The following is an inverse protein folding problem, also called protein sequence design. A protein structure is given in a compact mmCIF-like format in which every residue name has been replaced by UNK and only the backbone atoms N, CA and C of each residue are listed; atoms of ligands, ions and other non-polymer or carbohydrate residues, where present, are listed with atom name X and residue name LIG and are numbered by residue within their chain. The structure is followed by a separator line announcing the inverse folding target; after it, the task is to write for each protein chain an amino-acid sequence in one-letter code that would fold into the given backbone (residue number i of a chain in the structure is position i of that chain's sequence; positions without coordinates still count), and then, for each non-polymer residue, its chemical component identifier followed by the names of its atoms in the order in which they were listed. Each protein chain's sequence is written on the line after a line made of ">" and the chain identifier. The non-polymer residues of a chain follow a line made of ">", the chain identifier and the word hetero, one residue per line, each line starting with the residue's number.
data_IF_192618928075
#
_entry.id   IF_192618928075
#
_cell.length_a   1.000
_cell.length_b   1.000
_cell.length_c   1.000
_cell.angle_alpha   90.00
_cell.angle_beta   90.00
_cell.angle_gamma   90.00
#
_symmetry.space_group_name_H-M   'P 1'
#
loop_
_entity.id
_entity.type
_entity.pdbx_description
1 polymer ?
#
# COMPACT_ATOMS: atom_id res chain seq x y z
N UNK A 1 -63.84 -31.71 14.77
CA UNK A 1 -62.56 -30.63 14.20
C UNK A 1 -63.01 -29.45 13.88
N UNK A 2 -62.83 -28.31 14.64
CA UNK A 2 -63.77 -27.09 14.20
C UNK A 2 -63.00 -26.19 13.32
N UNK A 3 -63.78 -25.83 12.28
CA UNK A 3 -63.20 -24.76 11.12
C UNK A 3 -63.39 -23.36 12.10
N UNK A 4 -62.46 -22.89 12.39
CA UNK A 4 -62.68 -21.18 12.57
C UNK A 4 -62.01 -19.96 11.52
N UNK A 5 -63.19 -19.36 10.69
CA UNK A 5 -62.49 -18.65 9.59
C UNK A 5 -62.90 -17.26 10.04
N UNK A 6 -62.18 -16.77 10.93
CA UNK A 6 -61.95 -15.67 11.14
C UNK A 6 -61.55 -14.52 10.04
N UNK A 7 -62.20 -13.69 9.60
CA UNK A 7 -62.37 -12.54 9.20
C UNK A 7 -61.29 -11.80 8.31
N UNK A 8 -61.53 -11.43 7.04
CA UNK A 8 -60.87 -10.53 6.07
C UNK A 8 -61.80 -9.26 6.71
N UNK A 9 -60.78 -7.92 7.04
CA UNK A 9 -61.27 -7.17 7.18
C UNK A 9 -60.27 -5.81 6.47
N UNK A 10 -60.09 -5.34 5.34
CA UNK A 10 -59.82 -4.51 5.03
C UNK A 10 -59.51 -3.20 5.37
N UNK A 11 -58.52 -2.12 5.53
CA UNK A 11 -59.05 -0.65 5.56
C UNK A 11 -57.27 0.01 5.22
N UNK A 12 -56.78 0.71 4.44
CA UNK A 12 -56.56 1.77 3.84
C UNK A 12 -55.18 2.67 4.51
N UNK A 13 -54.40 3.35 3.90
CA UNK A 13 -53.46 4.70 3.40
C UNK A 13 -51.99 5.03 3.98
N UNK A 14 -51.07 5.14 2.91
CA UNK A 14 -50.83 6.09 2.80
C UNK A 14 -49.12 6.35 3.26
N UNK A 15 -48.44 5.56 2.71
CA UNK A 15 -47.12 6.10 2.13
C UNK A 15 -45.86 7.65 3.71
N UNK A 16 -44.75 7.24 3.57
CA UNK A 16 -43.62 7.92 3.56
C UNK A 16 -42.40 6.99 2.51
N UNK A 17 -42.26 7.28 1.51
CA UNK A 17 -41.44 7.35 0.66
C UNK A 17 -40.10 8.05 1.65
N UNK A 18 -39.01 7.43 2.25
CA UNK A 18 -37.64 8.17 3.11
C UNK A 18 -36.61 7.52 2.61
N UNK A 19 -35.95 8.38 1.18
CA UNK A 19 -35.04 9.09 1.30
C UNK A 19 -33.47 8.53 2.65
N UNK A 20 -32.78 7.57 1.90
CA UNK A 20 -31.37 7.10 2.50
C UNK A 20 -30.31 7.35 1.60
N UNK A 21 -30.15 8.71 1.82
CA UNK A 21 -29.01 9.26 0.85
C UNK A 21 -27.60 8.68 0.27
N UNK A 22 -27.29 9.62 -0.95
CA UNK A 22 -25.95 8.74 -1.39
C UNK A 22 -25.06 9.17 -0.70
N UNK A 23 -24.62 8.26 0.00
CA UNK A 23 -23.21 8.42 0.38
C UNK A 23 -22.18 8.87 -0.77
N UNK A 24 -22.50 9.82 -1.20
CA UNK A 24 -20.78 10.30 -2.12
C UNK A 24 -19.98 10.27 -1.59
N UNK A 25 -19.61 9.32 -0.60
CA UNK A 25 -18.33 8.54 -0.33
C UNK A 25 -17.15 9.21 -1.53
N UNK A 26 -16.56 10.45 -1.38
CA UNK A 26 -15.50 10.50 -1.78
C UNK A 26 -14.21 9.73 -2.31
N UNK A 27 -14.38 9.29 -3.39
CA UNK A 27 -13.12 8.08 -3.90
C UNK A 27 -12.18 8.85 -3.92
N UNK A 28 -11.22 9.18 -3.23
CA UNK A 28 -9.57 8.90 -2.39
C UNK A 28 -9.45 7.34 -2.94
N UNK A 29 -9.85 7.08 -3.97
CA UNK A 29 -9.66 5.58 -5.26
C UNK A 29 -8.11 5.78 -4.63
N UNK A 30 -7.56 4.70 -3.46
CA UNK A 30 -6.32 4.29 -3.09
C UNK A 30 -6.35 3.11 -3.90
N UNK A 31 -5.41 2.92 -4.48
CA UNK A 31 -5.75 1.27 -5.60
C UNK A 31 -4.92 0.78 -4.63
N UNK A 32 -5.94 -0.64 -4.55
CA UNK A 32 -5.00 -2.12 -3.59
C UNK A 32 -3.52 -2.70 -4.51
N UNK A 33 -2.90 -3.13 -3.76
CA UNK A 33 -1.53 -3.23 -4.32
C UNK A 33 -1.34 -4.44 -4.99
N UNK A 34 -0.70 -4.08 -6.08
CA UNK A 34 -0.33 -5.13 -7.14
C UNK A 34 0.00 -7.04 -6.42
N UNK A 35 -0.71 -7.32 -7.27
CA UNK A 35 -0.47 -9.24 -6.66
C UNK A 35 0.97 -9.55 -6.74
N UNK A 36 1.55 -9.07 -8.16
CA UNK A 36 2.85 -9.66 -7.80
C UNK A 36 3.88 -8.67 -6.64
N UNK A 37 3.34 -7.70 -6.09
CA UNK A 37 4.01 -6.98 -5.33
C UNK A 37 4.26 -7.45 -3.95
N UNK A 38 3.08 -8.12 -3.67
CA UNK A 38 3.17 -9.07 -2.80
C UNK A 38 3.02 -10.27 -2.55
N UNK A 39 2.79 -10.95 -3.58
CA UNK A 39 3.29 -12.42 -3.52
C UNK A 39 4.87 -12.13 -3.65
N UNK A 40 5.89 -11.67 -4.31
CA UNK A 40 7.28 -11.63 -4.42
C UNK A 40 8.02 -11.65 -2.91
N UNK A 41 8.70 -12.25 -3.01
CA UNK A 41 9.80 -12.47 -1.82
C UNK A 41 11.00 -11.40 -1.92
N UNK A 42 11.05 -10.80 -3.45
CA UNK A 42 12.59 -10.22 -3.73
C UNK A 42 12.07 -8.96 -2.94
N UNK A 43 13.36 -7.93 -2.75
CA UNK A 43 13.79 -6.64 -2.58
C UNK A 43 13.29 -6.42 -3.39
N UNK A 44 12.23 -5.41 -4.31
CA UNK A 44 11.92 -4.87 -5.43
C UNK A 44 11.18 -3.60 -5.13
N UNK A 45 11.70 -1.92 -5.66
CA UNK A 45 10.94 -0.92 -6.03
C UNK A 45 10.06 -1.42 -7.50
N UNK A 46 8.74 -0.91 -7.79
CA UNK A 46 7.96 -0.87 -8.67
C UNK A 46 7.47 0.97 -8.50
N UNK A 47 7.12 1.06 -9.11
CA UNK A 47 6.79 2.47 -9.95
C UNK A 47 5.67 2.27 -10.53
N UNK A 48 4.33 2.68 -10.45
CA UNK A 48 3.18 2.33 -11.04
C UNK A 48 2.76 0.83 -11.28
N UNK A 49 3.20 0.37 -12.92
CA UNK A 49 2.90 -0.32 -13.34
C UNK A 49 4.06 -1.07 -13.60
N UNK A 50 5.52 -0.84 -13.29
CA UNK A 50 6.88 -1.38 -13.86
C UNK A 50 7.82 -1.69 -12.61
N UNK A 51 8.04 -2.52 -13.01
CA UNK A 51 9.49 -2.72 -11.64
C UNK A 51 10.81 -2.40 -12.49
N UNK A 52 10.85 -1.36 -11.39
CA UNK A 52 12.44 0.01 -11.55
C UNK A 52 13.18 -1.11 -11.19
N UNK A 53 13.80 -1.54 -9.93
CA UNK A 53 14.56 -1.54 -9.45
C UNK A 53 14.09 -3.39 -9.02
N UNK A 54 14.80 -4.40 -8.98
CA UNK A 54 15.07 -5.83 -9.32
C UNK A 54 16.63 -6.39 -7.72
N UNK A 55 16.42 -6.33 -6.56
CA UNK A 55 17.65 -6.53 -5.87
C UNK A 55 18.37 -8.19 -6.55
N UNK A 56 19.63 -8.06 -6.51
CA UNK A 56 20.49 -9.26 -6.60
C UNK A 56 21.20 -9.00 -5.50
N UNK A 57 21.16 -10.59 -4.71
CA UNK A 57 22.11 -10.54 -3.71
C UNK A 57 23.42 -10.69 -4.31
N UNK A 58 23.86 -11.22 -5.20
CA UNK A 58 25.70 -11.12 -6.02
C UNK A 58 25.95 -9.90 -5.90
N UNK A 59 25.07 -8.92 -6.31
CA UNK A 59 25.79 -7.65 -7.00
C UNK A 59 25.22 -6.62 -6.18
N UNK A 60 24.44 -6.56 -5.18
CA UNK A 60 23.57 -5.34 -3.88
C UNK A 60 23.70 -5.44 -2.84
N UNK A 61 24.13 -4.38 -1.85
CA UNK A 61 23.87 -4.40 -1.09
C UNK A 61 22.84 -3.76 -0.20
N UNK A 62 22.48 -4.05 1.13
CA UNK A 62 21.21 -3.45 1.72
C UNK A 62 22.32 -2.53 2.89
N UNK A 63 21.76 -1.76 3.71
CA UNK A 63 21.82 -1.05 4.12
C UNK A 63 20.77 0.01 4.87
N UNK A 64 21.08 0.71 6.21
CA UNK A 64 20.00 0.81 7.44
C UNK A 64 21.03 1.63 8.28
N UNK A 65 19.97 2.87 8.17
CA UNK A 65 20.54 4.48 8.97
C UNK A 65 19.50 4.77 10.39
N UNK A 66 19.68 4.10 11.15
CA UNK A 66 18.76 4.37 12.53
C UNK A 66 18.43 5.82 12.99
N UNK A 67 18.91 6.73 12.86
CA UNK A 67 19.02 8.32 13.20
C UNK A 67 17.79 8.67 12.14
N UNK A 68 18.08 8.25 10.50
CA UNK A 68 17.32 8.90 9.88
C UNK A 68 15.93 7.77 9.32
N UNK A 69 16.17 6.83 9.82
CA UNK A 69 15.03 5.47 9.26
C UNK A 69 15.10 5.30 8.15
N UNK A 70 16.37 5.48 7.51
CA UNK A 70 16.37 5.02 5.95
C UNK A 70 16.99 3.59 5.91
N UNK A 71 16.36 2.98 5.30
CA UNK A 71 16.76 1.74 4.77
C UNK A 71 17.16 1.84 2.96
N UNK A 72 18.39 1.38 2.55
CA UNK A 72 19.22 1.68 1.36
C UNK A 72 19.13 0.26 1.01
N UNK A 73 19.14 0.12 -1.02
CA UNK A 73 19.19 -0.78 -1.69
C UNK A 73 20.04 -0.12 -2.43
N UNK A 74 21.14 -0.77 -2.96
CA UNK A 74 21.63 -0.35 -4.07
C UNK A 74 22.91 -1.60 -4.43
N UNK A 75 23.40 -1.17 -5.95
CA UNK A 75 24.34 -2.10 -6.55
C UNK A 75 25.84 -1.63 -6.14
N UNK A 76 26.85 -2.22 -6.15
CA UNK A 76 28.18 -2.06 -5.60
C UNK A 76 28.70 -1.10 -6.03
N UNK A 77 28.43 -1.03 -7.43
CA UNK A 77 28.66 0.49 -7.88
C UNK A 77 28.14 1.77 -8.09
N UNK A 78 27.01 1.77 -6.76
CA UNK A 78 25.74 2.98 -6.97
C UNK A 78 25.32 3.16 -7.93
N UNK A 79 25.60 2.55 -8.98
CA UNK A 79 25.00 3.20 -10.03
C UNK A 79 23.27 2.69 -10.41
N UNK A 80 22.91 2.03 -9.46
CA UNK A 80 21.07 1.51 -9.46
C UNK A 80 20.87 1.49 -8.15
N UNK A 81 20.39 2.03 -7.80
CA UNK A 81 19.39 2.06 -5.78
C UNK A 81 18.28 2.73 -5.86
N UNK A 82 17.70 2.55 -4.27
CA UNK A 82 16.86 3.45 -3.78
C UNK A 82 16.60 3.34 -2.36
N UNK A 83 16.44 4.62 -2.06
CA UNK A 83 16.45 4.80 -0.53
C UNK A 83 15.54 5.27 -0.16
N UNK A 84 14.33 4.54 1.00
CA UNK A 84 13.10 5.08 1.47
C UNK A 84 13.25 5.66 2.92
N UNK A 85 13.28 6.59 3.16
CA UNK A 85 13.17 7.56 4.76
C UNK A 85 11.75 7.30 5.12
N UNK A 86 11.46 6.91 6.25
CA UNK A 86 9.94 6.70 6.62
C UNK A 86 10.14 7.49 7.94
N UNK A 87 8.97 8.24 8.43
CA UNK A 87 8.64 9.08 9.42
C UNK A 87 8.71 8.22 10.52
N UNK A 88 8.35 7.36 11.19
CA UNK A 88 8.41 5.93 11.98
C UNK A 88 8.72 4.95 11.27
N UNK A 89 9.39 3.57 12.14
CA UNK A 89 9.58 2.46 11.75
C UNK A 89 8.44 1.93 11.59
N UNK A 90 8.41 1.00 10.18
CA UNK A 90 7.45 0.13 10.07
C UNK A 90 7.62 -1.27 10.68
N UNK A 91 6.31 -1.43 11.30
CA UNK A 91 5.77 -3.01 12.43
C UNK A 91 5.17 -3.69 12.17
N UNK A 92 3.67 -3.43 11.83
CA UNK A 92 2.79 -4.04 12.11
C UNK A 92 2.03 -4.24 10.19
N UNK A 93 1.43 -4.66 9.66
CA UNK A 93 0.90 -5.09 8.79
C UNK A 93 -0.36 -3.59 9.18
N UNK A 94 -0.94 -3.12 8.22
CA UNK A 94 -2.02 -1.98 8.09
C UNK A 94 -1.67 -1.20 8.41
N UNK A 95 -0.08 -0.52 9.03
CA UNK A 95 0.31 0.86 9.79
C UNK A 95 0.44 1.59 8.54
N UNK A 96 0.39 2.66 8.62
CA UNK A 96 0.34 3.70 7.81
C UNK A 96 1.23 4.73 8.48
N UNK A 97 2.32 5.14 7.09
CA UNK A 97 3.74 6.05 7.42
C UNK A 97 3.25 7.09 6.41
N UNK A 98 4.08 8.06 6.71
CA UNK A 98 4.61 8.57 5.44
C UNK A 98 6.15 8.23 5.17
N UNK A 99 6.57 8.09 3.85
CA UNK A 99 7.81 7.96 3.72
C UNK A 99 8.16 8.48 2.16
N UNK A 100 9.21 8.62 1.91
CA UNK A 100 10.30 9.52 1.01
C UNK A 100 10.61 8.06 0.26
N UNK A 101 11.07 8.06 -1.06
CA UNK A 101 11.47 6.99 -1.78
C UNK A 101 12.08 7.81 -2.57
N UNK A 102 13.61 7.75 -2.71
CA UNK A 102 14.12 8.42 -3.79
C UNK A 102 15.33 7.05 -4.84
N UNK A 103 15.38 6.85 -5.81
CA UNK A 103 16.26 6.21 -6.78
C UNK A 103 16.57 6.75 -8.03
N UNK A 104 17.02 5.65 -8.63
CA UNK A 104 17.58 5.98 -10.16
C UNK A 104 17.09 5.07 -10.74
N UNK A 105 16.72 5.47 -12.12
CA UNK A 105 15.84 5.40 -12.80
C UNK A 105 16.45 5.80 -14.54
N UNK A 106 16.81 5.34 -15.49
CA UNK A 106 17.75 5.88 -16.73
C UNK A 106 18.40 6.92 -16.58
N UNK A 107 19.31 6.65 -15.88
CA UNK A 107 20.51 7.96 -15.57
C UNK A 107 20.16 9.19 -14.66
N UNK A 108 18.76 8.81 -14.00
CA UNK A 108 18.10 10.48 -13.86
C UNK A 108 18.07 10.04 -12.06
N UNK A 109 17.99 10.74 -10.93
CA UNK A 109 17.49 10.59 -9.77
C UNK A 109 16.22 11.01 -9.73
N UNK A 110 15.18 9.93 -8.70
CA UNK A 110 13.79 10.67 -8.70
C UNK A 110 13.44 10.33 -7.55
N UNK A 111 12.17 11.37 -7.30
CA UNK A 111 12.26 11.23 -5.51
C UNK A 111 10.74 11.55 -5.67
N UNK A 112 10.10 10.73 -4.75
CA UNK A 112 8.83 10.73 -3.93
C UNK A 112 8.39 10.68 -3.12
N UNK A 113 7.36 11.56 -2.52
CA UNK A 113 6.72 11.29 -0.97
C UNK A 113 5.40 11.07 -1.31
N UNK A 114 5.22 10.00 -0.03
CA UNK A 114 3.73 9.79 -0.06
C UNK A 114 3.17 8.70 1.36
N UNK A 115 1.82 8.72 1.17
CA UNK A 115 1.64 8.09 2.96
C UNK A 115 1.22 6.61 2.29
N UNK A 116 2.85 5.79 2.86
CA UNK A 116 2.34 4.39 2.88
C UNK A 116 1.84 3.25 3.97
N UNK A 117 1.53 2.23 3.06
CA UNK A 117 0.55 1.57 3.91
C UNK A 117 1.92 0.31 4.12
N UNK A 118 1.84 -0.61 5.10
CA UNK A 118 3.06 -1.88 5.08
C UNK A 118 2.04 -2.70 4.84
N UNK A 119 1.85 -3.60 3.75
CA UNK A 119 0.98 -4.74 3.35
C UNK A 119 1.35 -5.87 3.51
N UNK A 120 2.58 -6.03 4.25
CA UNK A 120 3.42 -6.94 3.88
C UNK A 120 4.58 -7.01 5.09
N UNK A 121 4.58 -7.96 6.40
CA UNK A 121 5.49 -7.42 7.09
C UNK A 121 6.51 -9.41 7.39
N UNK A 122 7.50 -9.81 7.14
CA UNK A 122 7.92 -10.86 7.58
C UNK A 122 9.44 -10.59 7.80
N UNK A 123 10.33 -11.56 9.40
CA UNK A 123 11.64 -11.00 9.05
C UNK A 123 12.61 -10.13 9.25
N UNK A 124 11.92 -8.91 10.20
CA UNK A 124 12.44 -7.44 9.89
C UNK A 124 12.35 -7.26 8.14
N UNK A 125 11.79 -7.81 7.01
CA UNK A 125 11.55 -6.73 5.75
C UNK A 125 9.67 -6.61 5.64
N UNK A 126 9.65 -5.36 5.44
CA UNK A 126 8.53 -4.80 5.11
C UNK A 126 8.19 -4.42 3.76
N UNK A 127 6.63 -5.01 2.91
CA UNK A 127 6.73 -4.06 2.06
C UNK A 127 5.45 -2.89 2.29
N UNK A 128 5.90 -1.97 1.49
CA UNK A 128 4.97 -0.75 1.86
C UNK A 128 4.49 -0.47 0.74
N UNK A 129 3.57 0.16 0.47
CA UNK A 129 2.35 0.60 -0.79
C UNK A 129 2.36 1.69 -0.80
N UNK A 130 2.17 2.48 -1.65
CA UNK A 130 1.08 3.93 -1.65
C UNK A 130 0.45 3.74 -2.79
N UNK A 131 -0.73 3.48 -2.85
CA UNK A 131 -1.74 3.21 -3.69
C UNK A 131 -2.41 4.66 -4.25
N UNK A 132 -1.93 5.74 -3.96
CA UNK A 132 -2.28 7.13 -5.04
C UNK A 132 -2.12 7.00 -6.31
N UNK A 133 -3.70 7.29 -6.91
CA UNK A 133 -3.48 6.99 -8.42
C UNK A 133 -2.40 7.32 -9.36
N UNK A 134 -1.91 8.58 -8.75
CA UNK A 134 -0.82 9.40 -9.57
C UNK A 134 0.97 8.94 -9.63
N UNK A 135 0.70 8.69 -8.03
CA UNK A 135 1.73 8.12 -7.41
C UNK A 135 2.34 6.95 -6.54
N UNK A 136 1.91 5.69 -7.60
CA UNK A 136 1.68 4.86 -7.50
C UNK A 136 3.02 3.84 -6.69
N UNK A 137 3.60 3.24 -6.02
CA UNK A 137 4.55 2.74 -5.64
C UNK A 137 4.60 1.98 -4.48
N UNK A 138 5.69 1.17 -4.88
CA UNK A 138 5.43 -0.12 -4.06
C UNK A 138 7.06 -0.33 -3.65
N UNK A 139 7.70 -1.06 -2.55
CA UNK A 139 8.92 -0.89 -2.38
C UNK A 139 8.92 -1.78 -1.00
N UNK A 140 10.06 -2.95 -1.11
CA UNK A 140 10.45 -3.50 0.06
C UNK A 140 11.47 -2.50 0.82
N UNK A 141 11.56 -2.97 2.12
CA UNK A 141 12.52 -2.60 2.83
C UNK A 141 13.37 -3.76 3.87
N UNK A 142 14.12 -3.47 4.37
CA UNK A 142 15.11 -4.74 5.38
C UNK A 142 15.24 -3.71 6.61
N UNK A 143 14.58 -4.02 7.25
CA UNK A 143 15.54 -3.69 9.07
C UNK A 143 17.13 -4.20 9.16
N UNK A 144 17.86 -3.89 8.84
CA UNK A 144 19.26 -4.33 9.38
C UNK A 144 19.28 -3.51 11.25
N UNK A 145 19.61 -4.73 12.13
CA UNK A 145 20.61 -5.11 13.06
C UNK A 145 21.49 -5.03 13.10
#
# INVERSE_FOLDING_TARGET
>A
MVLEIHKFTRLTRIVPVLLAGLVLGSCNRTLDPDEYFIASSDMLLKVRSDVVIHYDPLTWQLGYNAADKEFRVHDDAMKQYYFVTCSSLPSSVGQKLNATVTWTQAGEVKSENGTFEVVRAENDRYWLWCGHKKRQIGVAVRLLR
#
